data_IF_987097957170
#
_entry.id   IF_987097957170
#
_cell.length_a   1.000
_cell.length_b   1.000
_cell.length_c   1.000
_cell.angle_alpha   90.00
_cell.angle_beta   90.00
_cell.angle_gamma   90.00
#
_symmetry.space_group_name_H-M   'P 1'
#
loop_
_entity.id
_entity.type
_entity.pdbx_description
1 polymer ?
#
# COMPACT_ATOMS: atom_id res chain seq x y z
N UNK A 1 6.31 -10.80 2.64
CA UNK A 1 5.77 -10.35 3.71
C UNK A 1 5.27 -9.15 3.29
N UNK A 2 4.02 -8.83 3.49
CA UNK A 2 2.82 -8.13 2.64
C UNK A 2 2.67 -7.14 3.35
N UNK A 3 2.62 -5.68 3.53
CA UNK A 3 2.79 -4.48 4.40
C UNK A 3 1.20 -4.33 4.38
N UNK A 4 0.30 -4.33 3.84
CA UNK A 4 -1.35 -4.33 3.78
C UNK A 4 -1.93 -4.85 4.40
N UNK A 5 -1.49 -6.48 4.76
CA UNK A 5 -2.56 -6.91 5.59
C UNK A 5 -2.12 -6.85 6.59
N UNK A 6 -0.71 -6.79 7.25
CA UNK A 6 0.21 -6.35 8.80
C UNK A 6 -0.62 -4.99 8.73
N UNK A 7 -1.20 -4.15 8.24
CA UNK A 7 -1.93 -2.68 8.53
C UNK A 7 -3.20 -2.79 8.74
N UNK A 8 -3.69 -4.27 8.40
CA UNK A 8 -5.22 -4.62 8.65
C UNK A 8 -5.99 -4.03 7.81
N UNK A 9 -5.18 -3.67 6.47
CA UNK A 9 -6.38 -3.36 5.02
C UNK A 9 -7.04 -5.32 4.47
N UNK A 10 -8.04 -5.48 4.60
CA UNK A 10 -9.42 -6.00 4.20
C UNK A 10 -8.70 -7.20 2.90
N UNK A 11 -8.62 -8.35 3.03
CA UNK A 11 -8.03 -9.21 2.02
C UNK A 11 -8.65 -9.06 0.58
N UNK A 12 -9.77 -8.74 0.56
CA UNK A 12 -10.59 -8.27 -0.56
C UNK A 12 -10.41 -6.88 -0.85
N UNK A 13 -9.57 -5.72 -0.33
CA UNK A 13 -9.27 -4.69 -0.80
C UNK A 13 -7.64 -4.74 -1.90
N UNK A 14 -6.85 -5.53 -1.21
CA UNK A 14 -5.54 -5.58 -1.48
C UNK A 14 -5.09 -5.51 -2.81
N UNK A 15 -6.37 -6.12 -3.61
CA UNK A 15 -6.54 -6.17 -5.08
C UNK A 15 -6.05 -5.28 -5.83
N UNK A 16 -7.26 -4.33 -4.98
CA UNK A 16 -7.76 -2.65 -5.56
C UNK A 16 -6.17 -2.28 -5.80
N UNK A 17 -5.66 -2.04 -4.34
CA UNK A 17 -4.66 -1.45 -3.92
C UNK A 17 -3.49 -1.68 -4.89
N UNK A 18 -3.25 -2.24 -5.90
CA UNK A 18 -2.38 -2.49 -6.50
C UNK A 18 -1.82 -1.53 -8.17
N UNK A 19 -3.24 -0.72 -8.59
CA UNK A 19 -2.78 -0.04 -9.78
C UNK A 19 -2.34 1.02 -8.42
N UNK A 20 -2.98 1.77 -7.40
CA UNK A 20 -2.48 2.65 -6.32
C UNK A 20 -1.07 2.39 -6.14
N UNK A 21 -0.54 1.20 -5.91
CA UNK A 21 1.05 1.36 -5.24
C UNK A 21 1.45 0.97 -6.38
N UNK A 22 1.60 1.24 -7.80
CA UNK A 22 2.07 1.28 -9.26
C UNK A 22 2.23 2.47 -9.24
N UNK A 23 1.24 3.87 -8.77
CA UNK A 23 1.53 4.96 -9.10
C UNK A 23 1.78 5.42 -8.31
N UNK A 24 1.82 5.37 -7.34
CA UNK A 24 3.05 5.22 -6.04
C UNK A 24 4.34 5.51 -6.11
N UNK A 25 4.67 4.33 -6.74
CA UNK A 25 5.90 3.99 -6.89
C UNK A 25 6.97 5.04 -8.17
N UNK A 26 5.88 4.74 -9.03
CA UNK A 26 6.31 5.59 -10.20
C UNK A 26 6.35 7.29 -9.79
N UNK A 27 5.15 7.88 -9.07
CA UNK A 27 5.51 9.54 -8.86
C UNK A 27 6.07 9.97 -7.90
N UNK A 28 7.19 8.60 -7.31
CA UNK A 28 8.69 8.74 -6.25
C UNK A 28 9.59 8.22 -7.10
N UNK A 29 9.63 7.91 -7.94
CA UNK A 29 10.46 7.46 -8.59
C UNK A 29 11.37 6.31 -8.15
N UNK A 30 10.85 5.49 -7.28
CA UNK A 30 11.67 4.37 -6.15
C UNK A 30 10.26 3.33 -6.30
N UNK A 31 11.27 1.95 -6.05
CA UNK A 31 10.46 0.46 -6.18
C UNK A 31 10.70 -0.03 -4.38
N UNK A 32 11.26 0.90 -3.74
CA UNK A 32 12.03 -0.01 -2.32
C UNK A 32 10.75 -0.20 -1.65
N UNK A 33 11.49 -1.04 -0.50
CA UNK A 33 11.02 -1.39 0.59
C UNK A 33 10.10 -0.61 1.60
N UNK A 34 11.02 0.38 1.48
CA UNK A 34 10.41 1.77 2.22
C UNK A 34 9.48 2.60 1.84
N UNK A 35 9.24 2.49 0.37
CA UNK A 35 8.51 3.07 -0.11
C UNK A 35 7.29 2.12 -0.13
N UNK A 36 6.81 1.25 -0.73
CA UNK A 36 5.88 0.18 0.06
C UNK A 36 5.47 0.01 0.89
N UNK A 37 6.60 0.10 2.25
CA UNK A 37 5.92 0.66 3.36
C UNK A 37 4.78 1.87 3.86
N UNK A 38 5.53 3.30 2.80
CA UNK A 38 4.94 4.51 3.06
C UNK A 38 3.53 3.96 2.62
N UNK A 39 3.52 3.45 1.25
CA UNK A 39 2.26 3.63 0.51
C UNK A 39 1.07 2.14 1.63
N UNK A 40 1.49 1.44 2.08
CA UNK A 40 0.91 0.59 2.73
C UNK A 40 0.25 1.03 4.38
N UNK A 41 1.05 2.44 4.59
CA UNK A 41 0.49 3.12 6.12
C UNK A 41 -0.46 4.13 5.58
N UNK A 42 -0.39 4.63 4.14
CA UNK A 42 -1.01 5.79 3.41
C UNK A 42 -2.23 5.07 3.21
N UNK A 43 -2.76 4.21 2.71
CA UNK A 43 -3.89 2.91 2.35
C UNK A 43 -4.58 2.64 3.16
N UNK A 44 -3.50 2.17 3.99
CA UNK A 44 -4.58 1.47 5.23
C UNK A 44 -5.07 2.82 6.46
N UNK A 45 -4.94 3.66 6.25
CA UNK A 45 -5.52 5.31 6.65
C UNK A 45 -7.18 5.05 6.61
N UNK A 46 -7.24 4.50 5.16
CA UNK A 46 -8.16 4.50 4.78
C UNK A 46 -9.63 3.35 5.45
N UNK A 47 -9.14 2.54 6.02
CA UNK A 47 -9.78 1.82 6.52
C UNK A 47 -10.00 1.57 8.14
N UNK A 48 -8.89 2.15 8.91
CA UNK A 48 -8.85 2.69 10.39
C UNK A 48 -10.46 3.44 10.97
N UNK A 49 -11.05 3.37 10.12
CA UNK A 49 -12.78 4.41 10.56
C UNK A 49 -13.64 3.73 10.61
#
# INVERSE_FOLDING_TARGET
RHWLGEFGVPAEAIPDARGEALQWALLRGSRSGRVAWQFARDYAGRFDA
#
